data_IF_694841772486
#
_entry.id   IF_694841772486
#
_cell.length_a   1.000
_cell.length_b   1.000
_cell.length_c   1.000
_cell.angle_alpha   90.00
_cell.angle_beta   90.00
_cell.angle_gamma   90.00
#
_symmetry.space_group_name_H-M   'P 1'
#
loop_
_entity.id
_entity.type
_entity.pdbx_description
1 polymer ?
#
# COMPACT_ATOMS: atom_id res chain seq x y z
N UNK A 1 -2.11 -16.31 -1.92
CA UNK A 1 -3.06 -15.67 -0.80
C UNK A 1 -2.68 -15.59 0.63
N UNK A 2 -2.19 -16.66 1.27
CA UNK A 2 -1.17 -16.43 2.60
C UNK A 2 -0.42 -15.32 2.64
N UNK A 3 0.19 -15.86 1.64
CA UNK A 3 2.06 -15.26 1.42
C UNK A 3 1.85 -13.77 1.33
N UNK A 4 0.79 -13.02 0.98
CA UNK A 4 0.91 -11.59 0.75
C UNK A 4 0.33 -10.94 2.18
N UNK A 5 -0.50 -11.51 2.44
CA UNK A 5 -1.46 -11.56 3.81
C UNK A 5 -0.90 -11.29 5.15
N UNK A 6 0.52 -12.40 5.15
CA UNK A 6 1.28 -12.76 6.26
C UNK A 6 2.38 -11.45 5.44
N UNK A 7 3.08 -11.32 4.25
CA UNK A 7 3.94 -10.17 4.26
C UNK A 7 3.71 -9.01 4.63
N UNK A 8 2.42 -8.19 4.44
CA UNK A 8 1.62 -7.30 4.99
C UNK A 8 2.27 -6.77 6.35
N UNK A 9 1.28 -8.62 7.18
CA UNK A 9 1.31 -8.28 8.42
C UNK A 9 2.74 -8.25 9.06
N UNK A 10 3.33 -8.50 8.71
CA UNK A 10 5.16 -8.21 9.24
C UNK A 10 5.45 -6.80 9.00
N UNK A 11 5.12 -6.01 8.17
CA UNK A 11 5.65 -4.29 7.57
C UNK A 11 4.81 -3.64 9.12
N UNK A 12 5.79 -3.06 9.61
CA UNK A 12 5.68 -1.98 10.21
C UNK A 12 5.40 -0.83 9.30
N UNK A 13 4.50 -0.25 9.51
CA UNK A 13 4.08 1.25 8.85
C UNK A 13 3.65 2.44 10.00
N UNK A 14 3.63 3.93 9.89
CA UNK A 14 2.54 4.19 10.85
C UNK A 14 1.11 4.24 10.98
N UNK A 15 0.89 4.27 12.07
CA UNK A 15 -0.80 4.07 12.55
C UNK A 15 -1.64 4.44 12.39
N UNK A 16 -1.03 6.48 11.30
CA UNK A 16 -2.36 6.83 10.56
C UNK A 16 -2.16 6.50 9.13
N UNK A 17 -0.99 5.94 8.38
CA UNK A 17 -0.80 5.93 7.41
C UNK A 17 -1.38 4.71 7.04
N UNK A 18 -1.56 3.47 7.77
CA UNK A 18 -2.61 2.39 7.78
C UNK A 18 -3.88 2.55 7.80
N UNK A 19 -4.21 3.28 8.85
CA UNK A 19 -5.88 3.51 9.24
C UNK A 19 -6.05 4.87 7.74
N UNK A 20 -5.62 5.61 7.02
CA UNK A 20 -5.69 6.10 5.69
C UNK A 20 -6.26 5.29 4.30
N UNK A 21 -5.36 4.22 4.55
CA UNK A 21 -5.29 3.13 3.40
C UNK A 21 -6.12 2.48 3.82
N UNK A 22 -6.64 2.13 4.50
CA UNK A 22 -7.94 1.02 4.96
C UNK A 22 -9.04 1.74 4.82
N UNK A 23 -9.16 2.89 4.84
CA UNK A 23 -10.30 3.71 4.66
C UNK A 23 -10.16 3.99 3.33
N UNK A 24 -9.37 4.16 2.40
CA UNK A 24 -9.11 4.56 0.94
C UNK A 24 -9.48 3.04 0.34
N UNK A 25 -9.19 1.87 0.85
CA UNK A 25 -9.51 0.04 0.41
C UNK A 25 -10.81 0.57 -0.09
N UNK A 26 -11.42 0.60 0.58
CA UNK A 26 -13.17 0.64 0.55
C UNK A 26 -13.14 1.47 -0.75
N UNK A 27 -12.75 2.23 -1.31
CA UNK A 27 -12.58 2.78 -2.49
C UNK A 27 -12.87 2.06 -3.80
N UNK A 28 -13.44 2.30 -5.00
CA UNK A 28 -13.81 1.78 -6.30
C UNK A 28 -11.91 1.71 -6.36
N UNK A 29 -11.12 2.84 -6.48
CA UNK A 29 -10.06 3.46 -7.28
C UNK A 29 -8.64 2.53 -6.66
N UNK A 30 -8.45 2.06 -5.05
CA UNK A 30 -7.95 0.99 -4.80
C UNK A 30 -7.92 -0.36 -5.44
N UNK A 31 -8.89 -0.69 -5.43
CA UNK A 31 -9.52 -2.23 -6.37
C UNK A 31 -9.31 -1.95 -7.77
N UNK A 32 -9.19 -0.61 -8.42
CA UNK A 32 -8.55 -0.98 -9.87
C UNK A 32 -7.08 -0.72 -9.71
N UNK A 33 -6.59 -0.28 -9.08
CA UNK A 33 -4.97 -0.23 -9.00
C UNK A 33 -4.53 -1.20 -8.78
N UNK A 34 -5.18 -2.19 -7.74
CA UNK A 34 -4.65 -3.66 -7.51
C UNK A 34 -5.16 -4.36 -8.66
N UNK A 35 -6.10 -4.41 -9.38
CA UNK A 35 -6.06 -5.16 -10.63
C UNK A 35 -5.09 -4.46 -11.99
N UNK A 36 -4.84 -3.45 -11.66
CA UNK A 36 -4.06 -3.16 -13.23
C UNK A 36 -2.36 -3.21 -13.42
N UNK A 37 -1.93 -3.54 -11.56
CA UNK A 37 -0.77 -3.07 -11.17
C UNK A 37 -0.19 -4.29 -10.25
N UNK A 38 1.12 -5.28 -10.76
CA UNK A 38 1.25 -6.68 -10.21
C UNK A 38 2.10 -5.86 -9.01
N UNK A 39 1.44 -6.93 -7.87
CA UNK A 39 1.39 -6.83 -6.62
C UNK A 39 3.20 -6.71 -5.94
N UNK A 40 4.28 -7.31 -6.55
CA UNK A 40 5.76 -6.98 -6.60
C UNK A 40 5.78 -5.54 -6.88
N UNK A 41 5.25 -5.03 -8.10
CA UNK A 41 5.26 -3.24 -8.76
C UNK A 41 4.82 -2.47 -8.03
N UNK A 42 3.76 -2.83 -7.22
CA UNK A 42 3.14 -2.46 -5.73
C UNK A 42 4.27 -2.32 -4.03
N UNK A 43 4.49 -3.24 -4.07
CA UNK A 43 5.48 -3.49 -3.14
C UNK A 43 6.67 -2.65 -3.33
N UNK A 44 7.41 -2.56 -4.33
CA UNK A 44 8.53 -1.84 -4.66
C UNK A 44 8.60 -0.46 -4.63
N UNK A 45 6.78 0.43 -4.79
CA UNK A 45 6.99 1.71 -4.50
C UNK A 45 6.52 1.75 -3.14
N UNK A 46 6.07 1.09 -2.49
CA UNK A 46 5.32 0.94 -0.95
C UNK A 46 6.56 1.40 -0.36
N UNK A 47 8.31 0.52 -0.77
CA UNK A 47 9.38 0.06 0.35
C UNK A 47 9.88 1.93 -0.42
N UNK A 48 10.05 2.12 -1.45
CA UNK A 48 10.72 3.79 -1.64
C UNK A 48 9.81 4.68 -1.57
N UNK A 49 8.79 4.28 -1.11
CA UNK A 49 8.17 5.69 -0.49
C UNK A 49 8.33 5.90 0.95
N UNK A 50 8.31 4.40 1.58
CA UNK A 50 8.86 4.72 3.72
C UNK A 50 10.00 4.68 3.30
N UNK A 51 10.92 4.06 2.21
CA UNK A 51 12.49 4.80 2.48
C UNK A 51 12.84 6.71 2.19
N UNK A 52 11.60 7.41 1.40
CA UNK A 52 11.99 8.67 1.47
C UNK A 52 11.35 9.16 1.96
N UNK A 53 10.37 8.75 3.06
CA UNK A 53 9.26 9.12 4.53
C UNK A 53 10.40 9.17 5.61
N UNK A 54 11.49 7.99 5.70
CA UNK A 54 12.51 8.02 6.78
C UNK A 54 13.44 9.02 6.46
N UNK A 55 14.08 9.34 5.08
CA UNK A 55 15.35 10.30 4.75
C UNK A 55 14.89 11.43 4.48
N UNK A 56 13.77 12.18 5.64
CA UNK A 56 13.69 13.55 5.61
C UNK A 56 12.71 14.31 4.38
N UNK A 57 11.77 12.94 4.04
CA UNK A 57 10.60 13.42 3.07
C UNK A 57 10.98 14.29 1.43
N UNK A 58 12.02 14.94 1.27
CA UNK A 58 12.47 15.09 0.17
C UNK A 58 11.69 14.55 -1.39
N UNK A 59 10.50 14.57 -1.48
CA UNK A 59 9.95 13.69 -2.91
C UNK A 59 8.91 13.20 -2.35
N UNK A 60 8.92 12.69 -0.66
CA UNK A 60 7.52 12.03 -0.11
C UNK A 60 6.35 12.57 -0.58
N UNK A 61 5.48 11.72 -1.17
CA UNK A 61 4.15 12.02 -1.09
C UNK A 61 3.25 11.14 -0.29
N UNK A 62 2.83 11.61 0.77
CA UNK A 62 1.76 10.59 1.61
C UNK A 62 0.70 10.23 0.78
N UNK A 63 -0.38 10.99 0.22
CA UNK A 63 -1.13 10.96 -0.59
C UNK A 63 -0.66 9.48 -1.41
N UNK A 64 0.45 9.44 -2.21
CA UNK A 64 0.83 8.43 -2.80
C UNK A 64 1.05 7.54 -1.99
N UNK A 65 1.37 7.31 -1.02
CA UNK A 65 1.77 6.06 -0.04
C UNK A 65 0.35 5.59 0.37
N UNK A 66 -0.90 6.30 0.70
CA UNK A 66 -1.93 6.11 0.89
C UNK A 66 -1.87 5.20 -0.02
N UNK A 67 -2.39 6.15 -1.68
CA UNK A 67 -2.84 5.38 -2.68
C UNK A 67 -2.23 3.77 -2.99
N UNK A 68 -1.06 3.61 -2.48
CA UNK A 68 -0.03 2.38 -2.60
C UNK A 68 -0.67 1.11 -1.78
N UNK A 69 -0.53 1.96 -0.45
CA UNK A 69 -0.83 0.74 0.08
C UNK A 69 -2.12 0.36 0.54
N UNK A 70 -2.99 1.37 0.26
CA UNK A 70 -4.74 1.21 -0.17
C UNK A 70 -4.84 -0.19 -1.25
N UNK A 71 -4.17 0.03 -2.27
CA UNK A 71 -4.10 -0.83 -3.67
C UNK A 71 -3.40 -2.23 -2.82
N UNK A 72 -2.22 -2.36 -2.49
CA UNK A 72 -2.11 -3.73 -1.41
C UNK A 72 -2.84 -4.07 -0.66
N UNK A 73 -3.65 -3.50 0.38
CA UNK A 73 -5.02 -4.21 1.16
C UNK A 73 -5.80 -4.64 0.18
N UNK A 74 -5.74 -3.94 -1.09
CA UNK A 74 -7.39 -4.23 -1.99
C UNK A 74 -6.68 -6.11 -2.66
N UNK A 75 -5.64 -5.85 -3.15
CA UNK A 75 -4.93 -7.43 -3.37
C UNK A 75 -5.42 -7.88 -2.54
N UNK A 76 -4.77 -7.79 -1.16
CA UNK A 76 -4.81 -9.38 0.16
C UNK A 76 -6.63 -9.45 0.38
N UNK A 77 -7.26 -8.30 -0.04
CA UNK A 77 -8.52 -8.98 0.25
C UNK A 77 -9.32 -9.34 -0.97
N UNK A 78 -8.90 -9.14 -2.13
CA UNK A 78 -9.51 -9.38 -3.48
C UNK A 78 -9.13 -10.46 -4.23
N UNK A 79 -9.72 -11.59 -3.66
CA UNK A 79 -9.42 -12.87 -4.65
C UNK A 79 -10.02 -11.77 -5.87
N UNK A 80 -8.96 -12.26 -7.35
CA UNK A 80 -9.61 -12.72 -8.48
C UNK A 80 -8.29 -13.17 -8.96
#
# INVERSE_FOLDING_TARGET
MTDLTTHLSAMHRPGLLVKAATLACVTGDAHRRAKRRPVGKLLAEEEMLNAARMGGGMGYSPTRHVQVMSALIAAARGVN
#
